data_IF_110500937540
#
_entry.id   IF_110500937540
#
_cell.length_a   1.000
_cell.length_b   1.000
_cell.length_c   1.000
_cell.angle_alpha   90.00
_cell.angle_beta   90.00
_cell.angle_gamma   90.00
#
_symmetry.space_group_name_H-M   'P 1'
#
loop_
_entity.id
_entity.type
_entity.pdbx_description
1 polymer ?
#
# COMPACT_ATOMS: atom_id res chain seq x y z
N UNK A 1 -5.56 -64.40 20.18
CA UNK A 1 -6.39 -63.29 19.33
C UNK A 1 -7.25 -62.36 20.30
N UNK A 2 -6.88 -61.40 20.18
CA UNK A 2 -7.33 -59.74 20.07
C UNK A 2 -6.55 -58.80 19.99
N UNK A 3 -6.60 -57.98 19.12
CA UNK A 3 -5.50 -56.89 18.42
C UNK A 3 -5.40 -55.81 19.81
N UNK A 4 -4.24 -54.85 19.81
CA UNK A 4 -3.75 -53.63 20.51
C UNK A 4 -4.26 -52.37 19.47
N UNK A 5 -4.85 -51.40 20.30
CA UNK A 5 -5.58 -50.16 19.80
C UNK A 5 -4.63 -49.44 18.85
N UNK A 6 -5.07 -48.59 17.50
CA UNK A 6 -4.00 -48.00 16.76
C UNK A 6 -3.32 -46.21 17.83
N UNK A 7 -2.40 -46.66 17.19
CA UNK A 7 -1.34 -45.34 17.82
C UNK A 7 -2.26 -43.82 17.12
N UNK A 8 -2.54 -43.02 18.06
CA UNK A 8 -3.25 -41.98 17.59
C UNK A 8 -1.84 -41.25 16.92
N UNK A 9 -2.42 -40.87 15.32
CA UNK A 9 -1.69 -39.95 13.96
C UNK A 9 -1.79 -38.19 15.37
N UNK A 10 -0.76 -37.72 15.95
CA UNK A 10 -0.31 -36.56 16.50
C UNK A 10 -0.84 -35.72 14.43
N UNK A 11 -1.66 -35.29 14.60
CA UNK A 11 -1.58 -33.80 13.66
C UNK A 11 -0.51 -33.21 14.00
N UNK A 12 0.68 -32.84 13.37
CA UNK A 12 2.09 -31.84 13.07
C UNK A 12 1.45 -30.64 12.40
N UNK A 13 1.19 -29.90 12.56
CA UNK A 13 1.07 -28.19 12.46
C UNK A 13 2.21 -28.68 10.98
N UNK A 14 1.36 -28.51 9.65
CA UNK A 14 3.06 -28.24 8.41
C UNK A 14 2.65 -26.25 8.84
N UNK A 15 4.16 -25.53 9.19
CA UNK A 15 3.92 -24.71 8.72
C UNK A 15 4.38 -24.36 7.42
N UNK A 16 2.94 -24.03 6.74
CA UNK A 16 2.91 -23.14 5.81
C UNK A 16 3.14 -21.78 5.37
N UNK A 17 4.74 -21.83 6.39
CA UNK A 17 4.97 -20.24 5.72
C UNK A 17 5.39 -20.42 4.10
N UNK A 18 4.60 -19.17 3.43
CA UNK A 18 4.83 -19.12 2.01
C UNK A 18 6.19 -18.86 2.39
N UNK A 19 7.24 -19.75 1.83
CA UNK A 19 8.49 -18.83 1.33
C UNK A 19 8.10 -17.79 0.23
N UNK A 20 9.12 -16.63 0.93
CA UNK A 20 8.84 -15.91 0.24
C UNK A 20 10.38 -15.99 -1.60
N UNK A 21 9.66 -16.50 -2.69
CA UNK A 21 10.54 -16.67 -3.81
C UNK A 21 11.76 -15.92 -3.84
N UNK A 22 11.77 -15.05 -3.49
CA UNK A 22 12.65 -13.95 -3.56
C UNK A 22 14.40 -13.49 -2.48
N UNK A 23 13.92 -14.98 -1.44
CA UNK A 23 15.33 -14.68 -0.38
C UNK A 23 16.65 -15.25 -1.03
N UNK A 24 17.13 -14.55 -1.58
CA UNK A 24 18.26 -14.76 -2.33
C UNK A 24 19.05 -13.96 -2.78
N UNK A 25 19.12 -12.46 -2.49
CA UNK A 25 20.12 -11.70 -2.43
C UNK A 25 20.33 -10.64 -0.99
N UNK A 26 20.52 -11.04 0.17
CA UNK A 26 20.93 -10.61 0.95
C UNK A 26 22.22 -10.52 1.20
N UNK A 27 23.70 -10.83 0.34
CA UNK A 27 24.82 -9.88 0.71
C UNK A 27 25.92 -9.78 -0.34
N UNK A 28 26.05 -8.55 -0.70
CA UNK A 28 26.81 -8.00 -1.40
C UNK A 28 28.00 -8.64 -1.31
N UNK A 29 28.77 -9.58 -1.54
CA UNK A 29 30.19 -9.79 -2.14
C UNK A 29 30.15 -9.48 -3.95
N UNK A 30 30.60 -8.32 -4.33
CA UNK A 30 31.60 -8.05 -5.64
C UNK A 30 31.91 -9.23 -6.57
N UNK A 31 31.02 -9.66 -7.03
CA UNK A 31 31.91 -10.71 -8.43
C UNK A 31 30.68 -11.57 -8.86
N UNK A 32 29.33 -11.00 -9.46
CA UNK A 32 28.37 -12.09 -10.02
C UNK A 32 27.99 -11.31 -11.45
N UNK A 33 28.90 -10.72 -12.10
CA UNK A 33 28.64 -10.30 -13.52
C UNK A 33 29.79 -10.69 -14.55
N UNK A 34 30.24 -12.23 -14.26
CA UNK A 34 30.94 -12.70 -15.13
C UNK A 34 30.14 -13.24 -16.18
N UNK A 35 29.81 -12.20 -17.37
CA UNK A 35 29.09 -13.22 -18.61
C UNK A 35 29.90 -14.43 -19.48
N UNK A 36 29.01 -15.04 -19.40
CA UNK A 36 29.66 -16.70 -20.09
C UNK A 36 29.90 -16.51 -21.50
N UNK A 37 31.04 -16.93 -21.86
CA UNK A 37 31.23 -16.76 -23.55
C UNK A 37 30.64 -17.21 -24.31
N UNK A 38 29.99 -16.56 -25.31
CA UNK A 38 28.48 -17.05 -26.03
C UNK A 38 29.61 -17.87 -27.35
N UNK A 39 29.04 -19.80 -27.45
CA UNK A 39 29.25 -20.08 -28.39
C UNK A 39 29.52 -19.47 -29.80
N UNK A 40 30.77 -19.60 -30.68
CA UNK A 40 30.92 -19.02 -32.16
C UNK A 40 30.10 -20.28 -32.72
N UNK A 41 28.82 -20.40 -33.32
CA UNK A 41 28.26 -20.79 -34.69
C UNK A 41 28.83 -19.86 -35.79
N UNK A 42 29.34 -20.17 -36.31
CA UNK A 42 29.90 -19.67 -37.54
C UNK A 42 28.67 -20.22 -38.79
N UNK A 43 28.26 -18.84 -39.39
CA UNK A 43 27.89 -19.08 -40.42
C UNK A 43 27.71 -17.51 -41.57
N UNK A 44 28.49 -18.18 -42.79
CA UNK A 44 28.51 -17.62 -43.62
C UNK A 44 27.22 -17.08 -44.59
N UNK A 45 26.67 -16.04 -44.61
CA UNK A 45 25.43 -15.59 -45.41
C UNK A 45 25.51 -14.02 -45.02
N UNK A 46 24.79 -13.37 -46.78
CA UNK A 46 25.00 -12.08 -46.68
C UNK A 46 24.28 -11.57 -45.53
N UNK A 47 24.91 -10.56 -44.71
CA UNK A 47 24.10 -9.31 -43.81
C UNK A 47 23.19 -7.99 -44.60
N UNK A 48 21.82 -8.69 -44.43
CA UNK A 48 20.94 -7.58 -44.42
C UNK A 48 21.13 -6.95 -42.75
N UNK A 49 21.73 -5.44 -42.72
CA UNK A 49 21.75 -4.61 -41.59
C UNK A 49 20.15 -4.49 -40.72
N UNK A 50 20.27 -5.52 -40.10
CA UNK A 50 18.97 -5.86 -38.73
C UNK A 50 19.30 -4.35 -38.65
N UNK A 51 18.78 -3.03 -38.66
CA UNK A 51 18.86 -2.28 -37.51
C UNK A 51 18.50 -2.41 -36.09
N UNK A 52 18.66 -2.64 -35.20
CA UNK A 52 18.44 -2.68 -34.06
C UNK A 52 17.41 -1.33 -33.38
N UNK A 53 16.19 -1.90 -33.02
CA UNK A 53 15.33 -0.91 -32.83
C UNK A 53 15.23 0.44 -31.74
N UNK A 54 15.49 1.46 -32.47
CA UNK A 54 16.16 2.17 -31.38
C UNK A 54 15.88 2.41 -29.91
N UNK A 55 16.82 2.51 -28.99
CA UNK A 55 16.71 2.50 -27.60
C UNK A 55 15.53 2.90 -26.94
N UNK A 56 14.66 2.82 -26.81
CA UNK A 56 13.25 4.17 -26.31
C UNK A 56 14.08 4.73 -25.14
N UNK A 57 14.23 6.36 -24.82
CA UNK A 57 14.50 6.73 -23.89
C UNK A 57 13.35 6.32 -22.52
N UNK A 58 13.78 6.56 -21.65
CA UNK A 58 13.19 6.22 -20.74
C UNK A 58 11.77 6.75 -20.48
N UNK A 59 12.02 8.27 -20.98
CA UNK A 59 11.01 9.32 -20.64
C UNK A 59 10.01 8.77 -21.90
N UNK A 60 10.50 8.27 -23.45
CA UNK A 60 9.27 7.95 -24.08
C UNK A 60 8.02 6.99 -23.82
N UNK A 61 8.91 6.07 -23.17
CA UNK A 61 8.31 4.75 -22.31
C UNK A 61 7.10 5.21 -21.95
N UNK A 62 7.68 6.06 -20.67
CA UNK A 62 6.60 6.67 -19.65
C UNK A 62 5.31 7.61 -20.46
N UNK A 63 5.99 8.41 -21.37
CA UNK A 63 4.91 9.38 -22.16
C UNK A 63 3.84 8.31 -22.83
N UNK A 64 4.17 7.01 -23.26
CA UNK A 64 3.71 6.20 -24.20
C UNK A 64 2.59 5.20 -23.26
N UNK A 65 2.61 5.24 -22.09
CA UNK A 65 1.91 4.83 -20.80
C UNK A 65 0.86 5.67 -20.33
N UNK A 66 1.61 7.29 -20.02
CA UNK A 66 0.93 8.32 -19.72
C UNK A 66 1.11 9.51 -20.28
N UNK A 67 0.33 9.69 -21.38
CA UNK A 67 0.47 10.62 -22.28
C UNK A 67 0.25 12.58 -21.86
N UNK A 68 -0.15 12.40 -20.54
CA UNK A 68 -0.07 13.70 -19.93
C UNK A 68 1.22 14.02 -19.25
N UNK A 69 2.21 13.86 -19.29
CA UNK A 69 3.66 13.62 -19.17
C UNK A 69 4.34 14.17 -20.06
N UNK A 70 3.77 13.99 -21.32
CA UNK A 70 4.40 14.70 -22.52
C UNK A 70 4.41 16.08 -22.43
N UNK A 71 5.54 16.94 -23.40
CA UNK A 71 6.26 17.68 -23.17
C UNK A 71 6.62 18.23 -22.31
N UNK A 72 6.73 19.78 -21.58
CA UNK A 72 8.16 20.57 -20.93
C UNK A 72 7.37 20.83 -19.66
N UNK A 73 6.27 20.45 -19.29
CA UNK A 73 5.49 21.24 -18.44
C UNK A 73 5.97 21.07 -16.62
N UNK A 74 6.13 21.53 -15.72
CA UNK A 74 6.20 20.81 -14.39
C UNK A 74 4.70 20.52 -13.96
N UNK A 75 4.88 19.39 -13.54
CA UNK A 75 4.02 18.02 -12.87
C UNK A 75 4.55 18.22 -11.71
N UNK A 76 3.26 17.48 -10.78
CA UNK A 76 3.19 16.92 -9.34
C UNK A 76 4.18 15.53 -9.08
N UNK A 77 5.03 15.54 -8.50
CA UNK A 77 5.73 14.18 -8.47
C UNK A 77 5.07 13.28 -7.98
N UNK A 78 4.40 13.55 -7.01
CA UNK A 78 3.52 12.26 -6.21
C UNK A 78 2.72 11.42 -7.32
N UNK A 79 2.07 12.53 -8.06
CA UNK A 79 1.48 12.12 -9.56
C UNK A 79 1.81 11.36 -10.05
N UNK A 80 2.99 11.42 -10.86
CA UNK A 80 4.01 10.87 -11.51
C UNK A 80 4.49 9.58 -10.64
N UNK A 81 4.81 9.29 -9.58
CA UNK A 81 5.02 8.22 -8.73
C UNK A 81 3.82 7.30 -9.16
N UNK A 82 3.07 7.72 -9.23
CA UNK A 82 2.06 7.07 -8.71
C UNK A 82 1.10 6.04 -10.14
N UNK A 83 1.44 6.89 -10.99
CA UNK A 83 0.98 6.29 -12.89
C UNK A 83 2.34 5.41 -13.36
N UNK A 84 3.72 5.70 -12.41
CA UNK A 84 5.00 5.07 -12.88
C UNK A 84 4.74 3.75 -11.97
N UNK A 85 4.33 3.84 -10.55
CA UNK A 85 3.85 2.25 -9.92
C UNK A 85 3.36 2.06 -10.58
N UNK A 86 2.08 2.37 -11.16
CA UNK A 86 0.54 1.52 -11.54
C UNK A 86 1.25 0.86 -13.27
N UNK A 87 1.92 1.49 -13.97
CA UNK A 87 2.64 1.08 -15.24
C UNK A 87 3.17 -0.08 -14.52
N UNK A 88 4.49 -0.05 -13.89
CA UNK A 88 5.33 -0.95 -13.44
C UNK A 88 4.47 -2.29 -12.95
N UNK A 89 3.68 -1.61 -12.33
CA UNK A 89 2.19 -2.86 -11.72
C UNK A 89 1.88 -3.83 -12.55
N UNK A 90 1.21 -2.95 -12.94
CA UNK A 90 0.08 -3.26 -14.64
C UNK A 90 1.19 -4.26 -15.28
N UNK A 91 2.06 -4.13 -16.00
CA UNK A 91 3.20 -4.85 -16.86
C UNK A 91 3.82 -5.82 -16.20
N UNK A 92 4.01 -6.01 -15.13
CA UNK A 92 4.44 -7.20 -14.12
C UNK A 92 3.23 -8.08 -13.65
N UNK A 93 2.06 -7.99 -13.68
CA UNK A 93 1.22 -8.32 -13.01
C UNK A 93 0.63 -9.89 -12.99
N UNK A 94 1.10 -10.80 -12.57
CA UNK A 94 0.89 -12.22 -12.86
C UNK A 94 -0.58 -13.07 -12.32
N UNK A 95 -1.65 -11.94 -11.98
CA UNK A 95 -2.35 -12.53 -11.79
C UNK A 95 -3.90 -12.22 -12.85
N UNK A 96 -4.52 -13.20 -12.27
CA UNK A 96 -5.76 -13.39 -13.72
C UNK A 96 -6.84 -13.83 -13.63
N UNK A 97 -7.01 -13.92 -12.21
CA UNK A 97 -8.68 -14.98 -11.99
C UNK A 97 -10.16 -13.72 -11.85
N UNK A 98 -10.92 -14.08 -12.20
CA UNK A 98 -12.03 -13.33 -12.55
C UNK A 98 -12.64 -12.76 -10.55
N UNK A 99 -13.54 -11.82 -11.22
CA UNK A 99 -14.12 -11.31 -9.37
C UNK A 99 -15.35 -12.02 -9.17
N UNK A 100 -15.17 -12.48 -7.58
CA UNK A 100 -15.87 -13.47 -6.66
C UNK A 100 -16.66 -12.24 -5.92
N UNK A 101 -17.55 -11.90 -5.80
CA UNK A 101 -18.12 -11.45 -4.66
C UNK A 101 -18.65 -12.02 -3.09
N UNK A 102 -17.74 -11.21 -2.04
CA UNK A 102 -17.77 -12.06 -0.90
C UNK A 102 -18.20 -11.01 0.11
N UNK A 103 -19.24 -11.57 0.93
CA UNK A 103 -19.88 -10.89 1.87
C UNK A 103 -19.14 -11.25 2.91
N UNK A 104 -18.40 -10.23 3.97
CA UNK A 104 -17.46 -10.64 5.25
C UNK A 104 -18.28 -9.96 6.06
N UNK A 105 -19.59 -9.86 6.61
CA UNK A 105 -19.94 -9.93 7.70
C UNK A 105 -20.39 -10.77 8.41
N UNK A 106 -19.96 -10.36 9.76
CA UNK A 106 -19.80 -11.16 11.08
C UNK A 106 -18.52 -12.09 11.59
N UNK A 107 -17.17 -11.78 10.35
CA UNK A 107 -15.99 -11.93 10.84
C UNK A 107 -15.77 -11.13 11.55
N UNK A 108 -14.62 -11.38 12.69
CA UNK A 108 -13.69 -10.70 13.08
C UNK A 108 -12.82 -9.89 12.37
N UNK A 109 -12.53 -8.59 12.58
CA UNK A 109 -11.62 -7.52 11.62
C UNK A 109 -10.60 -8.23 10.70
N UNK A 110 -9.58 -9.22 11.89
CA UNK A 110 -8.40 -9.76 10.88
C UNK A 110 -8.60 -10.69 10.54
N UNK A 111 -9.81 -11.20 10.56
CA UNK A 111 -10.04 -12.43 9.26
C UNK A 111 -10.81 -11.98 8.07
N UNK A 112 -11.65 -10.71 8.29
CA UNK A 112 -12.15 -10.00 7.18
C UNK A 112 -11.33 -9.11 5.93
N UNK A 113 -10.05 -8.57 7.21
CA UNK A 113 -8.58 -7.90 6.56
C UNK A 113 -8.43 -9.03 5.13
N UNK A 114 -7.72 -10.15 5.97
CA UNK A 114 -7.18 -11.10 5.74
C UNK A 114 -7.56 -11.67 4.16
N UNK A 115 -9.10 -12.08 4.23
CA UNK A 115 -9.76 -12.69 3.25
C UNK A 115 -10.09 -11.53 2.45
N UNK A 116 -10.08 -10.58 2.15
CA UNK A 116 -10.20 -9.06 1.77
C UNK A 116 -8.99 -8.98 1.13
N UNK A 117 -7.32 -9.54 1.54
CA UNK A 117 -6.03 -9.12 0.91
C UNK A 117 -6.11 -10.47 0.04
N UNK A 118 -6.37 -11.58 0.35
CA UNK A 118 -6.15 -12.78 -0.29
C UNK A 118 -6.95 -12.40 -1.77
N UNK A 119 -8.49 -12.11 -1.75
CA UNK A 119 -9.07 -11.34 -2.81
C UNK A 119 -8.04 -10.45 -3.74
N UNK A 120 -7.62 -9.46 -3.10
CA UNK A 120 -7.25 -8.93 -3.67
C UNK A 120 -6.06 -8.96 -5.11
N UNK A 121 -5.56 -10.13 -4.06
CA UNK A 121 -4.04 -10.54 -4.80
C UNK A 121 -4.41 -11.70 -5.50
N UNK A 122 -5.97 -12.29 -5.75
CA UNK A 122 -5.98 -13.28 -7.12
C UNK A 122 -6.28 -11.96 -8.54
N UNK A 123 -5.88 -10.54 -8.26
CA UNK A 123 -6.00 -10.12 -9.20
C UNK A 123 -4.57 -9.14 -9.56
N UNK A 124 -4.03 -9.08 -7.91
CA UNK A 124 -2.60 -7.74 -8.16
C UNK A 124 -1.87 -8.69 -7.40
N UNK A 125 -0.93 -9.10 -8.37
CA UNK A 125 0.45 -9.90 -8.24
C UNK A 125 1.34 -9.44 -8.73
N UNK A 126 2.30 -8.43 -8.16
CA UNK A 126 3.37 -7.86 -8.55
C UNK A 126 4.40 -7.44 -7.64
N UNK A 127 5.60 -7.05 -8.05
CA UNK A 127 6.71 -6.62 -7.27
C UNK A 127 6.41 -5.36 -6.38
N UNK A 128 5.46 -4.51 -7.18
CA UNK A 128 5.07 -3.08 -6.56
C UNK A 128 4.11 -3.35 -5.51
N UNK A 129 3.01 -4.51 -5.79
CA UNK A 129 2.67 -5.00 -4.16
C UNK A 129 3.16 -5.22 -3.21
N UNK A 130 4.05 -6.06 -3.37
CA UNK A 130 4.75 -6.87 -2.31
C UNK A 130 5.23 -5.56 -1.50
N UNK A 131 5.92 -4.86 -2.37
CA UNK A 131 6.48 -3.93 -1.94
C UNK A 131 6.14 -2.44 -1.40
N UNK A 132 5.28 -2.11 -2.16
CA UNK A 132 5.16 -0.59 -1.90
C UNK A 132 3.62 -0.32 -1.28
N UNK A 133 2.43 -1.39 -1.48
CA UNK A 133 1.14 -1.64 -1.13
C UNK A 133 0.67 -2.09 0.76
N UNK A 134 -0.38 -1.46 0.96
CA UNK A 134 -0.87 -1.89 2.38
C UNK A 134 -2.44 -1.77 1.92
N UNK A 135 -2.62 -1.83 2.92
CA UNK A 135 -4.58 -1.69 3.45
C UNK A 135 -5.14 -1.07 4.71
N UNK A 136 -5.69 -0.22 3.92
CA UNK A 136 -6.66 0.39 4.87
C UNK A 136 -7.64 -0.43 5.52
N UNK A 137 -8.24 0.26 6.59
CA UNK A 137 -10.01 -0.37 7.16
C UNK A 137 -10.73 0.46 7.62
N UNK A 138 -11.66 1.31 6.75
CA UNK A 138 -12.73 2.32 6.97
C UNK A 138 -13.57 1.74 7.87
N UNK A 139 -14.17 2.15 8.68
CA UNK A 139 -15.31 2.39 9.65
C UNK A 139 -16.19 2.90 9.67
N UNK A 140 -17.51 2.55 8.83
CA UNK A 140 -18.82 3.37 9.39
C UNK A 140 -19.73 2.51 10.47
N UNK A 141 -20.21 3.80 11.89
CA UNK A 141 -20.84 3.06 12.82
C UNK A 141 -21.69 4.09 12.82
N UNK A 142 -23.26 3.12 12.70
CA UNK A 142 -24.66 4.22 12.20
C UNK A 142 -24.91 4.58 14.44
N UNK A 143 -25.10 5.73 13.72
CA UNK A 143 -25.29 6.21 15.80
C UNK A 143 -26.72 5.64 16.53
N UNK A 144 -27.43 5.48 15.77
CA UNK A 144 -28.90 5.18 16.07
C UNK A 144 -28.87 3.75 16.07
N UNK A 145 -28.75 2.54 15.29
CA UNK A 145 -28.98 0.95 15.40
C UNK A 145 -27.61 0.49 15.43
N UNK A 146 -26.12 1.41 15.51
CA UNK A 146 -24.96 0.64 15.94
C UNK A 146 -24.55 -0.53 14.80
N UNK A 147 -24.96 -0.90 13.91
CA UNK A 147 -24.62 -1.26 12.70
C UNK A 147 -23.56 -0.61 12.12
N UNK A 148 -22.33 -1.54 11.83
CA UNK A 148 -21.50 -1.37 11.00
C UNK A 148 -21.22 -1.70 10.20
N UNK A 149 -20.28 -1.29 8.86
CA UNK A 149 -20.31 -1.36 7.58
C UNK A 149 -18.33 -1.05 7.83
N UNK A 150 -17.93 -1.88 7.27
CA UNK A 150 -16.14 -1.81 7.53
C UNK A 150 -15.27 -2.15 6.10
N UNK A 151 -15.14 -1.72 5.30
CA UNK A 151 -14.34 -1.59 4.15
C UNK A 151 -12.92 -1.74 3.81
N UNK A 152 -12.14 -2.90 3.34
CA UNK A 152 -10.77 -2.74 3.20
C UNK A 152 -10.38 -2.50 1.99
N UNK A 153 -9.66 -1.21 1.37
CA UNK A 153 -9.13 -1.09 0.61
C UNK A 153 -7.49 -0.93 0.34
N UNK A 154 -6.56 -1.48 -0.77
CA UNK A 154 -4.82 -1.43 -0.60
C UNK A 154 -4.92 0.38 -0.79
N UNK A 155 -3.66 0.59 -0.49
CA UNK A 155 -3.16 1.75 -0.73
C UNK A 155 -1.76 1.54 -1.36
N UNK A 156 -1.36 2.85 -2.03
CA UNK A 156 0.43 2.83 -2.49
C UNK A 156 0.55 3.36 -1.85
N UNK A 157 0.18 4.37 -1.28
CA UNK A 157 1.19 5.50 -0.36
C UNK A 157 -0.22 6.23 1.00
N UNK A 158 0.52 6.85 2.04
CA UNK A 158 -0.56 7.37 2.66
C UNK A 158 -0.32 9.30 2.61
N UNK A 159 -1.48 10.01 1.60
CA UNK A 159 -1.55 10.80 1.86
C UNK A 159 -2.25 12.02 2.72
N UNK A 160 -1.24 12.37 3.65
CA UNK A 160 -1.43 12.99 4.90
C UNK A 160 -2.06 14.08 4.97
N UNK A 161 -3.00 14.68 5.24
CA UNK A 161 -3.39 16.07 5.54
C UNK A 161 -2.44 17.25 6.54
N UNK A 162 -2.21 17.85 6.26
CA UNK A 162 -1.08 18.87 7.11
C UNK A 162 -2.53 19.74 8.15
N UNK A 163 -2.72 19.92 9.33
CA UNK A 163 -3.87 20.42 10.39
C UNK A 163 -3.46 21.74 10.34
N UNK A 164 -2.12 22.54 10.09
CA UNK A 164 -1.52 23.45 10.53
C UNK A 164 -2.79 24.80 10.31
N UNK A 165 -3.61 25.13 9.67
CA UNK A 165 -4.24 26.19 9.62
C UNK A 165 -5.50 25.90 10.56
N UNK A 166 -5.99 24.35 10.60
CA UNK A 166 -6.81 24.07 11.72
C UNK A 166 -6.41 23.63 13.09
N UNK A 167 -5.29 23.64 13.43
CA UNK A 167 -4.95 23.60 14.67
C UNK A 167 -3.92 25.21 14.97
N UNK A 168 -3.73 26.35 14.29
CA UNK A 168 -3.44 27.63 14.66
C UNK A 168 -1.99 27.21 14.45
N UNK A 169 -0.89 26.26 14.10
CA UNK A 169 0.18 26.04 14.24
C UNK A 169 1.18 26.37 13.41
N UNK A 170 2.53 26.53 13.66
CA UNK A 170 3.13 26.90 12.65
C UNK A 170 4.13 26.07 11.76
N UNK A 171 4.63 24.94 12.81
CA UNK A 171 5.25 23.95 12.77
C UNK A 171 4.09 22.41 13.37
N UNK A 172 4.63 21.31 12.47
CA UNK A 172 3.61 20.02 12.83
C UNK A 172 4.14 18.79 12.82
N UNK A 173 4.06 17.88 13.69
CA UNK A 173 5.09 16.74 13.65
C UNK A 173 4.00 15.50 12.74
N UNK A 174 4.70 14.97 11.84
CA UNK A 174 3.87 13.60 11.24
C UNK A 174 3.24 12.71 12.05
N UNK A 175 3.20 12.68 12.98
CA UNK A 175 2.68 12.01 13.68
C UNK A 175 1.17 12.78 14.47
N UNK A 176 1.26 14.22 14.22
CA UNK A 176 -0.01 15.08 14.13
C UNK A 176 -0.53 14.84 12.93
N UNK A 177 -0.03 14.78 11.51
CA UNK A 177 -0.55 14.30 10.64
C UNK A 177 -1.53 13.22 10.42
N UNK A 178 -0.58 12.17 11.27
CA UNK A 178 -1.43 10.89 11.09
C UNK A 178 -2.60 10.78 11.78
N UNK A 179 -2.81 11.41 12.91
CA UNK A 179 -3.52 11.50 14.13
C UNK A 179 -4.52 12.64 13.70
N UNK A 180 -4.63 13.03 12.57
CA UNK A 180 -5.80 13.89 11.97
C UNK A 180 -6.07 13.02 11.18
N UNK A 181 -5.03 11.72 10.21
CA UNK A 181 -6.10 11.03 9.36
C UNK A 181 -6.63 10.31 9.52
N UNK A 182 -6.09 9.63 10.72
CA UNK A 182 -7.18 8.36 11.74
C UNK A 182 -7.98 8.71 12.47
N UNK A 183 -8.07 10.12 12.17
CA UNK A 183 -9.25 10.64 13.38
C UNK A 183 -10.92 10.14 13.07
N UNK A 184 -11.76 10.32 13.75
CA UNK A 184 -12.80 9.73 13.67
C UNK A 184 -13.56 11.12 13.12
N UNK A 185 -14.37 10.60 12.20
CA UNK A 185 -15.34 12.18 11.28
C UNK A 185 -16.64 11.59 11.83
N UNK A 186 -17.55 12.36 12.49
CA UNK A 186 -18.92 12.64 12.38
C UNK A 186 -19.90 12.96 11.08
N UNK A 187 -20.23 11.54 10.32
CA UNK A 187 -21.28 12.29 9.30
C UNK A 187 -22.37 12.61 9.89
N UNK A 188 -22.73 13.55 9.40
CA UNK A 188 -24.04 14.32 9.95
C UNK A 188 -24.69 15.19 8.78
N UNK A 189 -26.51 15.77 8.95
CA UNK A 189 -27.00 16.41 8.05
C UNK A 189 -26.83 15.70 6.83
N UNK A 190 -25.96 16.77 5.84
CA UNK A 190 -26.30 16.52 4.08
C UNK A 190 -25.04 15.43 4.36
N UNK A 191 -24.26 15.34 4.67
CA UNK A 191 -23.54 13.82 4.48
C UNK A 191 -23.71 12.66 5.56
N UNK A 192 -24.59 12.77 6.11
CA UNK A 192 -25.46 11.62 7.05
C UNK A 192 -25.50 10.34 5.72
N UNK A 193 -24.79 9.43 6.47
CA UNK A 193 -24.91 7.63 5.85
C UNK A 193 -26.08 7.14 5.94
N UNK A 194 -26.20 6.75 4.33
CA UNK A 194 -27.34 6.06 4.60
C UNK A 194 -27.54 4.33 4.99
N UNK A 195 -27.91 4.56 6.54
CA UNK A 195 -27.74 3.08 6.99
C UNK A 195 -28.28 1.57 6.33
N UNK A 196 -28.22 0.48 6.50
CA UNK A 196 -28.56 -0.22 5.18
C UNK A 196 -29.70 -0.82 6.21
N UNK A 197 -29.58 -0.94 7.80
CA UNK A 197 -30.27 -1.24 8.70
C UNK A 197 -31.53 -0.65 9.02
N UNK A 198 -31.35 0.57 9.25
CA UNK A 198 -31.95 1.65 9.12
C UNK A 198 -33.03 2.02 8.18
N UNK A 199 -32.65 1.57 6.97
CA UNK A 199 -33.13 1.87 5.27
C UNK A 199 -33.40 3.87 4.94
N UNK A 200 -31.94 4.25 6.09
CA UNK A 200 -32.80 6.13 6.27
C UNK A 200 -31.19 6.23 6.00
N UNK A 201 -30.78 7.78 5.74
CA UNK A 201 -29.78 8.66 6.51
C UNK A 201 -29.83 8.77 7.62
N UNK A 202 -28.69 8.44 8.56
CA UNK A 202 -28.34 8.25 10.04
C UNK A 202 -27.06 9.46 10.46
N UNK A 203 -27.20 9.99 11.16
CA UNK A 203 -26.24 10.56 11.93
C UNK A 203 -24.84 9.20 12.28
N UNK A 204 -23.23 9.02 11.46
CA UNK A 204 -22.52 8.33 11.43
C UNK A 204 -21.38 8.36 12.15
N UNK A 205 -20.80 7.78 13.03
CA UNK A 205 -19.33 8.08 13.20
C UNK A 205 -18.56 7.45 11.83
N UNK A 206 -17.48 7.86 11.14
CA UNK A 206 -16.30 7.06 9.89
C UNK A 206 -14.69 6.98 11.10
N UNK A 207 -14.27 6.21 10.36
CA UNK A 207 -12.78 5.99 10.97
C UNK A 207 -11.86 5.37 9.87
N UNK A 208 -10.86 6.05 9.60
CA UNK A 208 -9.92 5.52 8.86
C UNK A 208 -8.57 4.94 9.38
N UNK A 209 -7.66 3.43 9.33
CA UNK A 209 -7.01 2.87 10.21
C UNK A 209 -6.27 2.17 9.29
N UNK A 210 -5.31 1.49 9.72
CA UNK A 210 -4.25 1.01 8.73
C UNK A 210 -4.52 -0.73 8.90
N UNK A 211 -4.42 -1.79 8.34
CA UNK A 211 -4.82 -2.72 8.20
C UNK A 211 -3.57 -3.55 7.88
N UNK A 212 -2.93 -3.24 7.32
CA UNK A 212 -1.69 -3.54 6.69
C UNK A 212 -0.60 -2.74 6.44
N UNK A 213 0.50 -3.02 6.73
CA UNK A 213 1.65 -2.09 6.48
C UNK A 213 2.32 -2.52 5.28
N UNK A 214 2.80 -1.67 4.35
CA UNK A 214 4.19 -2.09 3.43
C UNK A 214 5.32 -2.31 3.90
N UNK A 215 5.99 -3.12 3.29
CA UNK A 215 7.68 -2.96 3.36
C UNK A 215 8.42 -1.25 3.02
N UNK A 216 7.91 -0.83 2.16
CA UNK A 216 8.26 0.51 1.78
C UNK A 216 7.09 1.17 1.70
N UNK A 217 7.31 2.01 2.96
CA UNK A 217 6.39 3.15 3.11
C UNK A 217 5.97 4.16 2.47
N UNK A 218 5.55 5.01 1.03
CA UNK A 218 5.44 6.19 0.80
C UNK A 218 4.57 6.99 1.29
N UNK A 219 5.09 8.00 2.08
CA UNK A 219 3.91 9.09 2.94
C UNK A 219 4.38 10.23 1.72
N UNK A 220 3.34 10.92 1.58
CA UNK A 220 2.73 12.50 0.36
C UNK A 220 2.39 12.95 1.35
N UNK A 221 2.56 14.12 1.64
CA UNK A 221 2.19 15.51 2.22
C UNK A 221 1.46 16.05 1.45
N UNK A 222 0.01 16.55 1.93
CA UNK A 222 -0.89 17.32 0.94
C UNK A 222 -0.44 19.08 1.03
N UNK A 223 0.44 19.22 0.64
CA UNK A 223 0.54 20.40 0.89
C UNK A 223 -0.36 21.55 -0.04
N UNK A 224 -0.69 21.19 -1.18
CA UNK A 224 -1.82 21.84 -1.90
C UNK A 224 -3.21 21.60 -1.68
N UNK A 225 -3.96 22.48 -1.13
CA UNK A 225 -5.41 22.61 -1.37
C UNK A 225 -5.84 23.52 -2.13
N UNK A 226 -7.09 23.07 -2.62
CA UNK A 226 -7.95 23.78 -3.45
C UNK A 226 -9.21 24.30 -2.86
N UNK A 227 -9.03 25.16 -2.20
CA UNK A 227 -9.78 26.03 -1.13
C UNK A 227 -9.92 27.16 -1.30
N UNK A 228 -10.47 27.19 -2.61
CA UNK A 228 -11.18 28.29 -3.23
C UNK A 228 -10.53 29.08 -4.49
N UNK A 229 -10.28 30.10 -4.86
CA UNK A 229 -10.35 30.86 -6.25
C UNK A 229 -8.63 30.68 -6.54
N UNK A 230 -8.06 30.32 -5.54
CA UNK A 230 -6.19 30.62 -5.72
C UNK A 230 -5.52 29.18 -4.79
N UNK A 231 -4.43 28.10 -5.51
CA UNK A 231 -4.19 27.23 -4.73
C UNK A 231 -2.75 27.62 -4.20
N UNK A 232 -3.22 27.63 -2.74
CA UNK A 232 -2.73 27.73 -1.62
C UNK A 232 -1.75 26.44 -1.18
N UNK A 233 -0.10 26.83 -1.69
CA UNK A 233 0.69 26.13 -1.08
C UNK A 233 1.03 25.97 0.78
N UNK A 234 0.99 25.30 1.03
CA UNK A 234 1.48 24.92 2.80
C UNK A 234 2.40 24.67 3.04
N UNK A 235 3.51 25.96 3.26
CA UNK A 235 5.02 26.33 3.46
C UNK A 235 4.86 25.57 5.27
N UNK A 236 4.45 25.01 6.05
CA UNK A 236 4.53 24.26 7.63
C UNK A 236 5.69 23.46 7.17
N UNK A 237 6.51 23.89 8.12
CA UNK A 237 7.28 22.97 8.70
C UNK A 237 6.05 21.34 8.88
N UNK A 238 6.59 20.14 8.25
CA UNK A 238 6.63 19.32 8.88
C UNK A 238 7.86 18.21 9.49
N UNK A 239 7.82 18.51 11.00
CA UNK A 239 9.04 18.05 11.45
C UNK A 239 8.11 15.98 11.37
N UNK A 240 9.51 15.19 10.69
CA UNK A 240 9.71 14.38 10.73
C UNK A 240 10.54 13.54 11.22
N UNK A 241 10.17 11.66 12.19
CA UNK A 241 11.38 11.06 12.28
C UNK A 241 12.27 10.49 11.16
N UNK A 242 13.80 10.72 11.20
CA UNK A 242 14.63 9.58 10.07
C UNK A 242 14.96 8.73 10.43
N UNK A 243 15.36 8.27 11.99
CA UNK A 243 14.70 6.74 12.09
C UNK A 243 13.87 6.11 13.71
N UNK A 244 13.48 4.96 13.43
CA UNK A 244 12.19 4.15 14.63
C UNK A 244 11.34 5.54 14.46
N UNK A 245 10.60 5.51 13.00
CA UNK A 245 9.14 5.77 13.10
C UNK A 245 7.63 4.61 13.16
N UNK A 246 7.47 5.03 14.38
CA UNK A 246 6.24 3.80 15.09
C UNK A 246 5.38 4.21 14.37
N UNK A 247 4.32 3.08 13.49
CA UNK A 247 3.03 3.08 13.13
C UNK A 247 2.52 2.37 13.80
N UNK A 248 3.29 0.98 15.25
CA UNK A 248 2.14 0.38 15.68
C UNK A 248 0.62 0.55 16.58
N UNK A 249 0.82 2.42 16.91
CA UNK A 249 -0.56 2.85 17.26
C UNK A 249 -1.40 2.37 16.60
N UNK A 250 -1.05 3.49 14.87
CA UNK A 250 -2.17 3.66 13.72
C UNK A 250 -2.79 1.95 12.95
N UNK A 251 -1.87 0.93 13.86
CA UNK A 251 -2.60 -0.28 12.94
C UNK A 251 -3.50 -1.23 13.52
N UNK A 252 -4.66 -1.29 12.97
CA UNK A 252 -5.93 -2.34 13.32
C UNK A 252 -5.60 -2.97 14.68
N UNK A 253 -5.54 -3.55 15.78
CA UNK A 253 -5.20 -4.36 16.24
C UNK A 253 -5.20 -5.92 16.29
N UNK A 254 -4.78 -6.42 15.14
CA UNK A 254 -4.81 -7.59 14.46
C UNK A 254 -4.07 -8.83 15.24
N UNK A 255 -4.35 -8.99 16.45
CA UNK A 255 -4.48 -10.34 17.42
C UNK A 255 -5.26 -10.49 18.28
N UNK A 256 -5.93 -11.97 18.48
CA UNK A 256 -5.98 -12.27 19.33
C UNK A 256 -5.27 -12.56 20.54
N UNK A 257 -5.37 -12.33 21.98
CA UNK A 257 -4.68 -12.59 22.88
C UNK A 257 -3.83 -13.10 23.28
N UNK A 258 -2.80 -14.18 22.60
CA UNK A 258 -1.97 -14.79 22.87
C UNK A 258 -0.47 -14.89 22.43
N UNK A 259 0.65 -14.17 22.12
CA UNK A 259 2.42 -13.81 22.04
C UNK A 259 2.57 -12.54 21.12
N UNK A 260 2.86 -12.08 21.49
CA UNK A 260 4.57 -10.99 21.61
C UNK A 260 4.17 -10.05 20.93
N UNK A 261 4.28 -8.64 21.48
CA UNK A 261 3.89 -7.19 21.49
C UNK A 261 5.25 -6.57 20.90
N UNK A 262 6.41 -7.35 21.13
CA UNK A 262 7.53 -7.31 20.61
C UNK A 262 8.09 -7.31 19.03
N UNK A 263 7.59 -8.03 18.52
CA UNK A 263 7.98 -8.52 17.07
C UNK A 263 7.28 -7.86 15.81
N UNK A 264 5.68 -7.84 16.76
CA UNK A 264 4.80 -6.81 15.68
C UNK A 264 5.29 -5.36 15.57
N UNK A 265 5.75 -4.51 16.65
CA UNK A 265 6.04 -3.54 16.76
C UNK A 265 7.96 -3.56 16.17
N UNK A 266 8.58 -3.92 16.07
CA UNK A 266 9.47 -3.88 15.35
C UNK A 266 9.39 -4.21 13.40
N UNK A 267 7.86 -4.73 13.25
CA UNK A 267 7.33 -4.73 11.62
C UNK A 267 6.66 -3.24 11.39
N UNK A 268 6.54 -2.77 12.30
CA UNK A 268 5.68 -1.41 12.35
C UNK A 268 6.92 -0.25 12.25
N UNK A 269 8.23 -0.56 12.27
CA UNK A 269 8.79 0.83 12.52
C UNK A 269 9.39 1.30 11.40
N UNK A 270 9.72 2.38 10.73
CA UNK A 270 10.69 2.45 9.77
C UNK A 270 11.28 3.61 9.73
N UNK A 271 12.76 3.79 8.75
CA UNK A 271 13.85 4.09 9.01
C UNK A 271 13.87 5.00 7.53
N UNK A 272 13.71 6.72 7.61
CA UNK A 272 13.86 7.01 6.15
C UNK A 272 15.19 6.93 5.24
N UNK A 273 15.21 6.65 4.07
CA UNK A 273 15.86 6.79 3.26
C UNK A 273 16.06 7.85 2.22
N UNK A 274 14.86 7.96 1.86
CA UNK A 274 14.69 9.38 0.53
C UNK A 274 13.51 10.09 1.00
N UNK A 275 13.79 11.54 0.21
CA UNK A 275 12.48 12.11 0.18
C UNK A 275 12.67 13.34 -0.79
N UNK A 276 11.96 13.29 -1.57
CA UNK A 276 11.58 14.10 -2.93
C UNK A 276 10.87 15.37 -1.88
N UNK A 277 11.87 16.77 -2.31
CA UNK A 277 11.70 18.24 -2.06
C UNK A 277 11.35 18.46 -3.57
N UNK A 278 10.46 19.90 -3.29
CA UNK A 278 9.92 20.56 -4.43
C UNK A 278 10.09 21.89 -3.73
N UNK A 279 11.70 22.61 -4.39
CA UNK A 279 11.70 24.10 -3.80
C UNK A 279 11.82 24.64 -5.31
N UNK A 280 11.20 26.14 -4.32
CA UNK A 280 10.69 26.90 -5.79
C UNK A 280 12.11 28.02 -5.82
#
# INVERSE_FOLDING_TARGET
>A
MRPAPPAQAKLQRRRTFIDNPFNGFTTTTSKLYDVPPVPTVATSGTKKVQQKPPSMEPADAIIKFAPRFSGTDQHDSQEFLTFLLDGIHEDVNLARKPMQEIEYDNLPDWQASAMSWERYLTRHTSIVVSLFQGQYQSRLICSSCKHTSTTYTPFMSLSLPIPAKRLKITNVTLYQCLDFFVKEEILEKEDAWFCPQCKKKRKATKQLTLSRLPDVLLIHLKRFSADGLFKNKLDTMVKYPTRGFDLYGYVSKFIPPKQSSAQDRASSTYDLYAVSVRNF
#
